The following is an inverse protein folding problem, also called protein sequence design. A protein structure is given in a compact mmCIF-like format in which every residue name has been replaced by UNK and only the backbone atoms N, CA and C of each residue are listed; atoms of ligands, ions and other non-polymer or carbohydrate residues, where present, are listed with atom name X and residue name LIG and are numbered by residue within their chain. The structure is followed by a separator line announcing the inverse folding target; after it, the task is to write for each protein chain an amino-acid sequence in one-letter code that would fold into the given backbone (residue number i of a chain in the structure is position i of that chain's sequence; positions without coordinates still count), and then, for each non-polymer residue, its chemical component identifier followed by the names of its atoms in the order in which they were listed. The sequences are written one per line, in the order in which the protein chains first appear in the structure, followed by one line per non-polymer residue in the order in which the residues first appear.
data_IF_796234292534
#
_entry.id   IF_796234292534
#
_cell.length_a   1.000
_cell.length_b   1.000
_cell.length_c   1.000
_cell.angle_alpha   90.00
_cell.angle_beta   90.00
_cell.angle_gamma   90.00
#
_symmetry.space_group_name_H-M   'P 1'
#
loop_
_entity.id
_entity.type
_entity.pdbx_description
1 polymer ?
#
# COMPACT_ATOMS: atom_id res chain seq x y z
N UNK A 1 13.27 17.40 34.34
CA UNK A 1 12.44 19.06 34.09
C UNK A 1 11.77 18.61 32.84
N UNK A 2 10.31 18.84 33.00
CA UNK A 2 9.71 20.16 33.97
C UNK A 2 8.39 19.43 32.59
N UNK A 3 7.13 18.86 33.42
CA UNK A 3 6.19 19.02 33.88
C UNK A 3 5.60 19.80 32.98
N UNK A 4 4.32 20.05 32.42
CA UNK A 4 2.84 20.65 32.84
C UNK A 4 1.86 19.76 32.14
N UNK A 5 1.20 19.55 33.40
CA UNK A 5 -0.46 19.53 33.54
C UNK A 5 -1.26 20.36 33.34
N UNK A 6 -1.90 20.53 32.22
CA UNK A 6 -3.68 21.52 32.24
C UNK A 6 -4.35 20.51 32.29
N UNK A 7 -5.41 21.09 33.51
CA UNK A 7 -6.73 20.53 33.98
C UNK A 7 -7.13 21.90 33.22
N UNK A 8 -8.57 21.99 33.62
CA UNK A 8 -9.69 22.93 33.35
C UNK A 8 -10.71 22.70 32.06
N UNK A 9 -11.78 22.71 32.31
CA UNK A 9 -12.77 23.12 33.11
C UNK A 9 -14.11 22.76 32.76
N UNK A 10 -14.95 22.38 33.55
CA UNK A 10 -16.44 22.15 33.41
C UNK A 10 -17.51 23.10 33.23
N UNK A 11 -18.10 23.01 32.43
CA UNK A 11 -19.41 24.15 32.33
C UNK A 11 -20.66 23.48 32.23
N UNK A 12 -21.19 23.49 33.54
CA UNK A 12 -22.51 23.77 33.84
C UNK A 12 -22.71 24.76 33.71
N UNK A 13 -24.26 24.54 33.64
CA UNK A 13 -25.46 25.65 33.28
C UNK A 13 -26.64 25.38 32.52
N UNK A 14 -27.12 25.18 33.46
CA UNK A 14 -28.85 25.42 33.98
C UNK A 14 -30.15 25.73 32.98
N UNK A 15 -30.75 25.06 32.91
CA UNK A 15 -32.46 25.30 33.24
C UNK A 15 -32.87 26.39 33.03
N UNK A 16 -33.82 26.56 32.15
CA UNK A 16 -35.11 27.12 32.08
C UNK A 16 -36.20 26.19 31.95
N UNK A 17 -37.15 25.99 33.18
CA UNK A 17 -38.57 25.60 32.94
C UNK A 17 -39.49 27.26 32.61
N UNK A 18 -39.73 26.99 31.32
CA UNK A 18 -41.44 27.69 31.53
C UNK A 18 -42.41 27.21 31.02
N UNK A 19 -43.69 26.58 31.44
CA UNK A 19 -44.71 26.07 31.51
C UNK A 19 -45.88 27.07 30.76
N UNK A 20 -46.10 26.64 30.01
CA UNK A 20 -47.73 27.72 30.04
C UNK A 20 -48.91 26.54 29.59
N UNK A 21 -49.59 26.13 30.51
CA UNK A 21 -50.68 25.57 30.06
C UNK A 21 -51.90 26.58 29.44
N UNK A 22 -52.36 26.18 28.43
CA UNK A 22 -53.95 26.89 27.98
C UNK A 22 -54.65 25.71 27.55
N UNK A 23 -55.52 25.94 28.39
CA UNK A 23 -56.73 24.55 27.80
C UNK A 23 -57.78 25.62 27.29
N UNK A 24 -58.24 24.75 26.06
CA UNK A 24 -58.75 25.41 25.24
C UNK A 24 -59.70 24.12 24.14
N UNK A 25 -60.57 24.13 25.22
CA UNK A 25 -61.92 23.05 25.07
C UNK A 25 -62.64 23.59 23.97
N UNK A 26 -62.70 23.39 22.53
CA UNK A 26 -63.35 23.11 21.20
C UNK A 26 -64.03 22.01 21.08
N UNK A 27 -65.02 21.65 21.29
CA UNK A 27 -65.83 20.87 20.12
C UNK A 27 -66.13 20.92 19.20
N UNK A 28 -65.31 20.42 17.68
CA UNK A 28 -66.12 20.28 16.57
C UNK A 28 -66.38 18.94 15.79
N UNK A 29 -68.02 18.33 16.52
CA UNK A 29 -68.31 17.16 15.72
C UNK A 29 -68.43 17.44 13.93
N UNK A 30 -66.96 17.43 13.34
CA UNK A 30 -67.28 17.74 12.04
C UNK A 30 -67.29 16.24 11.48
N UNK A 31 -67.92 15.21 11.12
CA UNK A 31 -67.93 14.74 9.95
C UNK A 31 -67.41 13.43 9.67
N UNK A 32 -66.36 12.42 9.69
CA UNK A 32 -65.63 11.97 9.53
C UNK A 32 -66.38 10.70 8.61
N UNK A 33 -66.52 11.03 7.21
CA UNK A 33 -66.71 10.17 6.11
C UNK A 33 -65.84 9.90 5.22
N UNK A 34 -64.45 10.15 5.26
CA UNK A 34 -63.67 9.38 3.99
C UNK A 34 -62.41 8.78 4.57
N UNK A 35 -63.14 7.71 5.08
CA UNK A 35 -62.16 6.51 5.26
C UNK A 35 -61.57 6.04 3.71
N UNK A 36 -61.03 6.40 2.78
CA UNK A 36 -60.40 5.95 2.01
C UNK A 36 -59.47 5.12 2.64
N UNK A 37 -59.07 3.85 1.67
CA UNK A 37 -58.46 2.61 1.99
C UNK A 37 -57.06 3.32 2.21
N UNK A 38 -56.76 3.84 3.89
CA UNK A 38 -55.02 3.85 4.61
C UNK A 38 -54.14 2.81 4.17
N UNK A 39 -54.65 1.59 3.76
CA UNK A 39 -53.71 0.33 3.50
C UNK A 39 -52.76 0.47 2.70
N UNK A 40 -53.38 1.05 1.40
CA UNK A 40 -52.45 0.66 0.16
C UNK A 40 -51.24 1.61 0.55
N UNK A 41 -51.81 3.06 0.73
CA UNK A 41 -50.71 4.55 0.61
C UNK A 41 -49.13 3.92 1.63
N UNK A 42 -49.74 3.21 2.70
CA UNK A 42 -48.57 2.96 3.88
C UNK A 42 -48.05 1.64 3.71
N UNK A 43 -48.38 0.65 2.46
CA UNK A 43 -47.62 -0.35 1.80
C UNK A 43 -46.84 0.20 1.14
N UNK A 44 -47.45 1.53 0.26
CA UNK A 44 -46.36 1.44 -0.68
C UNK A 44 -44.97 2.56 0.00
N UNK A 45 -45.59 3.12 0.99
CA UNK A 45 -44.25 3.99 1.17
C UNK A 45 -43.29 2.98 2.24
N UNK A 46 -43.75 1.96 2.50
CA UNK A 46 -43.08 0.84 3.25
C UNK A 46 -41.84 0.33 2.33
N UNK A 47 -42.60 -0.07 0.99
CA UNK A 47 -41.96 -0.45 -0.36
C UNK A 47 -40.69 0.13 -0.95
N UNK A 48 -41.47 1.25 -1.16
CA UNK A 48 -40.16 2.70 -1.35
C UNK A 48 -38.80 2.69 -0.55
N UNK A 49 -39.32 2.63 0.88
CA UNK A 49 -37.97 2.82 2.22
C UNK A 49 -37.29 1.63 2.11
N UNK A 50 -37.94 0.36 1.78
CA UNK A 50 -36.73 -1.25 1.26
C UNK A 50 -36.08 -0.73 -0.33
N UNK A 51 -37.12 -0.69 -0.75
CA UNK A 51 -36.41 0.27 -2.11
C UNK A 51 -34.89 0.41 -1.66
N UNK A 52 -34.98 2.08 -1.32
CA UNK A 52 -34.14 3.36 -0.99
C UNK A 52 -33.09 2.31 -0.64
N UNK A 53 -33.41 1.59 1.23
CA UNK A 53 -32.22 0.94 1.55
C UNK A 53 -31.82 0.11 1.16
N UNK A 54 -32.43 -0.61 0.35
CA UNK A 54 -31.24 -2.01 -0.72
C UNK A 54 -30.26 -1.05 -1.34
N UNK A 55 -30.78 -0.39 -2.58
CA UNK A 55 -29.75 0.32 -3.16
C UNK A 55 -28.80 1.20 -2.49
N UNK A 56 -29.10 2.05 -1.39
CA UNK A 56 -27.70 2.60 -0.91
C UNK A 56 -27.14 1.46 -0.22
N UNK A 57 -27.49 0.12 0.50
CA UNK A 57 -26.47 -0.35 0.74
C UNK A 57 -25.61 -1.34 -0.07
N UNK A 58 -26.39 -1.32 -1.73
CA UNK A 58 -25.75 -1.92 -2.72
C UNK A 58 -24.87 -0.85 -3.06
N UNK A 59 -25.05 0.20 -3.33
CA UNK A 59 -24.08 1.56 -3.78
C UNK A 59 -22.73 2.02 -2.85
N UNK A 60 -23.23 1.19 -1.93
CA UNK A 60 -22.18 1.58 -0.48
C UNK A 60 -21.05 0.25 -0.63
N UNK A 61 -21.71 -1.03 -1.16
CA UNK A 61 -20.78 -1.58 -1.34
C UNK A 61 -20.05 -2.18 -2.53
N UNK A 62 -20.82 -1.37 -3.44
CA UNK A 62 -19.68 -1.18 -4.51
C UNK A 62 -19.09 -0.11 -4.19
N UNK A 63 -19.24 0.68 -3.76
CA UNK A 63 -18.15 1.93 -3.78
C UNK A 63 -16.96 1.36 -2.64
N UNK A 64 -17.22 0.49 -1.55
CA UNK A 64 -16.33 -0.24 -0.43
C UNK A 64 -15.38 -0.75 -1.38
N UNK A 65 -16.05 -1.73 -2.54
CA UNK A 65 -15.33 -2.60 -2.85
C UNK A 65 -14.22 -2.06 -4.02
N UNK A 66 -14.67 -0.65 -5.10
CA UNK A 66 -14.11 0.54 -5.88
C UNK A 66 -13.12 0.47 -5.18
N UNK A 67 -12.90 1.25 -3.87
CA UNK A 67 -12.07 1.58 -2.93
C UNK A 67 -10.93 0.60 -2.68
N UNK A 68 -11.45 -0.92 -2.66
CA UNK A 68 -10.49 -2.10 -2.16
C UNK A 68 -9.59 -1.72 -3.58
N UNK A 69 -10.24 -1.86 -4.23
CA UNK A 69 -9.63 -2.37 -5.60
C UNK A 69 -8.36 -1.10 -5.67
N UNK A 70 -8.68 -0.08 -5.93
CA UNK A 70 -8.18 1.12 -6.52
C UNK A 70 -6.93 1.46 -5.63
N UNK A 71 -7.00 1.10 -3.61
CA UNK A 71 -5.99 0.59 -3.19
C UNK A 71 -4.67 -0.43 -3.53
N UNK A 72 -5.66 -1.40 -3.99
CA UNK A 72 -4.60 -2.82 -4.59
C UNK A 72 -3.95 -2.46 -5.35
N UNK A 73 -4.49 -1.49 -6.44
CA UNK A 73 -3.68 -1.25 -7.69
C UNK A 73 -2.93 -0.08 -7.80
N UNK A 74 -3.01 0.98 -6.70
CA UNK A 74 -2.90 2.39 -6.96
C UNK A 74 -1.69 2.43 -5.97
N UNK A 75 -1.42 1.18 -4.74
CA UNK A 75 -0.56 1.76 -4.15
C UNK A 75 1.00 1.74 -4.56
N UNK A 76 1.50 2.60 -4.42
CA UNK A 76 2.87 3.42 -5.61
C UNK A 76 3.98 3.21 -4.79
N UNK A 77 3.71 2.76 -3.20
CA UNK A 77 4.56 2.60 -2.00
C UNK A 77 5.83 1.87 -2.69
N UNK A 78 7.13 2.34 -3.24
CA UNK A 78 7.75 0.87 -3.61
C UNK A 78 8.41 -0.08 -2.04
N UNK A 79 7.73 -1.13 -2.35
CA UNK A 79 8.09 -2.20 -1.00
C UNK A 79 10.25 -2.04 -0.72
N UNK A 80 10.91 -1.28 -1.92
CA UNK A 80 12.17 -1.72 -1.78
C UNK A 80 12.74 -0.79 -2.44
N UNK A 81 13.37 0.49 -1.90
CA UNK A 81 14.26 1.88 -2.69
C UNK A 81 15.65 1.77 -2.81
N UNK A 82 16.61 1.74 -3.56
CA UNK A 82 17.91 1.51 -3.44
C UNK A 82 18.76 3.52 -3.59
N UNK A 83 19.52 3.68 -2.96
CA UNK A 83 19.63 4.94 -3.04
C UNK A 83 21.09 5.25 -3.27
N UNK A 84 21.87 4.41 -3.48
CA UNK A 84 23.01 4.05 -3.84
C UNK A 84 23.15 4.05 -5.82
N UNK A 85 22.30 4.04 -6.74
CA UNK A 85 22.03 4.21 -7.99
C UNK A 85 23.13 5.11 -9.05
N UNK A 86 24.39 4.66 -9.38
CA UNK A 86 24.65 3.21 -9.63
C UNK A 86 25.34 2.42 -8.34
N UNK A 87 25.50 1.03 -7.80
CA UNK A 87 25.43 0.92 -6.66
C UNK A 87 27.11 0.01 -6.60
N UNK A 88 27.78 0.72 -5.54
CA UNK A 88 29.16 0.71 -5.80
C UNK A 88 29.40 -1.07 -5.75
N UNK A 89 30.96 -0.94 -5.94
CA UNK A 89 31.39 -2.82 -5.94
C UNK A 89 32.50 -2.99 -5.11
N UNK A 90 32.79 -4.01 -4.45
CA UNK A 90 33.78 -4.02 -3.07
C UNK A 90 35.25 -3.62 -3.69
N UNK A 91 35.43 -3.93 -4.98
CA UNK A 91 36.29 -4.14 -6.08
C UNK A 91 36.57 -3.76 -7.08
N UNK A 92 37.11 -2.96 -7.91
CA UNK A 92 37.56 -2.58 -9.34
C UNK A 92 37.64 -3.40 -10.29
N UNK A 93 38.01 -4.79 -9.94
CA UNK A 93 38.86 -5.88 -10.44
C UNK A 93 38.78 -7.11 -10.10
N UNK A 94 38.24 -7.75 -10.96
CA UNK A 94 37.60 -9.08 -10.35
C UNK A 94 37.65 -10.33 -11.28
N UNK A 95 38.38 -11.85 -11.02
CA UNK A 95 38.57 -12.63 -12.51
C UNK A 95 37.22 -13.68 -12.30
N UNK A 96 37.56 -14.57 -13.10
CA UNK A 96 35.89 -15.08 -13.61
C UNK A 96 36.05 -16.35 -12.18
N UNK A 97 34.97 -16.83 -12.05
CA UNK A 97 34.77 -17.45 -10.53
C UNK A 97 34.74 -16.74 -9.55
N UNK A 98 35.35 -15.82 -9.08
CA UNK A 98 35.07 -14.57 -7.93
C UNK A 98 33.57 -14.29 -7.59
N UNK A 99 33.82 -14.07 -6.65
CA UNK A 99 32.06 -13.89 -5.85
C UNK A 99 32.10 -12.18 -5.95
N UNK A 100 31.51 -11.54 -6.96
CA UNK A 100 30.97 -9.95 -7.28
C UNK A 100 30.42 -9.39 -5.74
N UNK A 101 30.76 -8.31 -5.03
CA UNK A 101 29.93 -8.17 -3.94
C UNK A 101 29.71 -6.70 -4.15
N UNK A 102 28.61 -6.55 -3.68
CA UNK A 102 28.21 -4.91 -3.94
C UNK A 102 27.18 -4.39 -2.79
N UNK A 103 27.96 -2.87 -2.37
CA UNK A 103 27.68 -2.10 -1.45
C UNK A 103 26.23 -1.82 -1.65
N UNK A 104 25.27 -2.42 -1.20
CA UNK A 104 23.97 -1.48 -1.64
C UNK A 104 23.35 -1.06 -0.22
N UNK A 105 23.05 0.21 -0.63
CA UNK A 105 22.10 1.19 0.67
C UNK A 105 20.87 1.25 -0.08
N UNK A 106 19.96 0.34 0.78
CA UNK A 106 18.56 0.71 0.73
C UNK A 106 17.60 0.47 1.87
N UNK A 107 16.34 0.99 1.89
CA UNK A 107 15.28 0.90 2.15
C UNK A 107 14.10 0.27 2.30
N UNK A 108 13.38 -0.75 2.89
CA UNK A 108 12.69 -1.82 2.94
C UNK A 108 11.21 -1.44 3.46
N UNK A 109 10.06 -1.45 2.87
CA UNK A 109 9.05 -1.31 3.81
C UNK A 109 8.21 -2.27 3.90
N UNK A 110 8.69 -3.43 2.97
CA UNK A 110 7.77 -4.76 2.77
C UNK A 110 8.86 -6.22 3.26
N UNK A 111 7.91 -6.90 4.42
CA UNK A 111 8.62 -8.08 4.50
C UNK A 111 8.52 -9.74 3.86
N UNK A 112 7.67 -8.92 2.62
CA UNK A 112 7.62 -10.34 1.50
C UNK A 112 8.45 -10.48 0.57
N UNK A 113 8.52 -11.77 0.37
CA UNK A 113 10.14 -12.60 -0.34
C UNK A 113 9.59 -11.59 -1.99
N UNK A 114 11.21 -11.72 -2.27
CA UNK A 114 11.24 -10.97 -3.37
C UNK A 114 12.24 -11.70 -4.61
N UNK A 115 12.50 -11.56 -5.92
CA UNK A 115 12.87 -12.79 -6.68
C UNK A 115 14.09 -11.21 -7.16
N UNK A 116 15.85 -11.41 -7.55
CA UNK A 116 16.45 -11.32 -8.44
C UNK A 116 17.02 -11.73 -9.20
N UNK A 117 16.61 -11.05 -10.57
CA UNK A 117 17.45 -11.29 -11.53
C UNK A 117 18.45 -10.35 -12.49
N UNK A 118 19.85 -11.50 -12.19
CA UNK A 118 20.82 -10.48 -12.37
C UNK A 118 21.48 -10.63 -13.69
N UNK A 119 22.00 -9.41 -14.07
CA UNK A 119 22.94 -9.90 -15.97
C UNK A 119 23.86 -9.16 -15.54
N UNK A 120 25.45 -9.52 -16.16
CA UNK A 120 26.48 -8.78 -16.81
C UNK A 120 26.05 -8.14 -17.82
N UNK A 121 26.74 -6.78 -18.26
CA UNK A 121 26.49 -6.12 -19.75
C UNK A 121 28.22 -5.11 -19.75
N UNK A 122 28.40 -5.44 -20.90
CA UNK A 122 29.17 -5.00 -21.50
C UNK A 122 29.03 -4.66 -23.15
N UNK A 123 27.87 -4.46 -23.58
CA UNK A 123 27.27 -4.34 -24.92
C UNK A 123 26.33 -5.42 -24.89
N UNK A 124 26.96 -7.07 -24.45
CA UNK A 124 26.05 -8.36 -24.28
C UNK A 124 25.21 -8.68 -23.10
N UNK A 125 24.24 -8.76 -23.32
CA UNK A 125 23.88 -9.39 -22.08
C UNK A 125 24.16 -10.91 -21.43
N UNK A 126 24.92 -11.28 -20.45
CA UNK A 126 24.73 -12.52 -19.34
C UNK A 126 24.14 -12.75 -18.51
N UNK A 127 22.75 -13.28 -18.46
CA UNK A 127 21.99 -13.57 -17.15
C UNK A 127 22.73 -14.70 -16.69
N UNK A 128 22.41 -14.72 -15.34
CA UNK A 128 22.37 -15.25 -14.32
C UNK A 128 21.28 -15.91 -13.65
N UNK A 129 20.96 -17.16 -13.07
CA UNK A 129 20.34 -17.82 -12.80
C UNK A 129 19.01 -16.88 -11.34
N UNK A 130 17.80 -17.04 -11.37
CA UNK A 130 17.28 -16.02 -10.63
C UNK A 130 17.15 -16.59 -9.11
N UNK A 131 17.52 -15.72 -8.36
CA UNK A 131 17.42 -15.77 -7.13
C UNK A 131 16.58 -15.36 -5.89
N UNK A 132 16.10 -16.06 -5.36
CA UNK A 132 14.58 -16.01 -4.46
C UNK A 132 15.44 -15.70 -3.10
N UNK A 133 14.99 -14.24 -2.23
CA UNK A 133 15.47 -14.27 -1.36
C UNK A 133 14.08 -14.11 0.04
N UNK A 134 14.48 -14.52 0.95
CA UNK A 134 13.17 -14.56 1.92
C UNK A 134 12.96 -13.47 2.55
N UNK A 135 11.75 -13.38 3.07
CA UNK A 135 11.25 -12.26 3.79
C UNK A 135 12.28 -11.48 4.96
N UNK A 136 13.32 -10.74 4.93
CA UNK A 136 13.49 -9.90 6.41
C UNK A 136 13.01 -8.97 6.56
N UNK A 137 13.35 -8.30 8.14
CA UNK A 137 12.35 -7.48 8.20
C UNK A 137 11.97 -6.32 8.15
N UNK A 138 10.97 -5.84 7.56
CA UNK A 138 9.96 -4.30 6.99
C UNK A 138 10.59 -3.24 8.14
N UNK A 139 10.38 -2.11 7.73
CA UNK A 139 10.80 -0.89 7.75
C UNK A 139 12.17 -0.32 8.29
N UNK A 140 13.12 -1.06 7.46
CA UNK A 140 14.41 -1.13 7.76
C UNK A 140 15.15 -0.35 6.90
N UNK A 141 15.80 0.59 6.79
CA UNK A 141 17.14 1.02 5.89
C UNK A 141 18.64 0.29 6.64
N UNK A 142 19.20 0.32 5.72
CA UNK A 142 20.65 -0.75 5.95
C UNK A 142 21.44 -0.27 4.74
N UNK A 143 22.84 -0.91 5.09
CA UNK A 143 24.27 -0.53 4.59
C UNK A 143 24.34 -1.89 4.38
N UNK A 144 24.16 -2.79 3.36
CA UNK A 144 25.01 -4.14 3.29
C UNK A 144 25.76 -4.62 1.91
N UNK A 145 26.51 -5.53 2.75
CA UNK A 145 27.12 -6.08 1.36
C UNK A 145 26.40 -7.11 0.70
N UNK A 146 26.36 -7.67 -0.30
CA UNK A 146 25.62 -8.71 -0.87
C UNK A 146 26.26 -10.30 -0.49
N UNK A 147 25.35 -11.05 -0.36
CA UNK A 147 26.41 -12.19 -0.40
C UNK A 147 27.53 -12.83 -1.05
N UNK A 148 27.10 -11.79 -2.46
CA UNK A 148 28.48 -11.90 -4.10
C UNK A 148 27.30 -12.79 -4.66
N UNK A 149 27.72 -12.34 -6.13
CA UNK A 149 27.45 -13.00 -7.28
C UNK A 149 28.38 -13.54 -7.78
N UNK A 150 28.46 -14.68 -8.19
CA UNK A 150 29.14 -15.50 -9.00
C UNK A 150 29.73 -14.62 -10.26
N UNK A 151 31.07 -14.35 -10.51
CA UNK A 151 31.30 -14.41 -11.77
C UNK A 151 31.63 -15.38 -13.07
N UNK A 152 30.81 -15.63 -14.04
CA UNK A 152 30.57 -16.95 -15.00
C UNK A 152 31.82 -16.68 -15.03
N UNK A 153 32.79 -18.26 -15.28
CA UNK A 153 33.83 -18.31 -15.98
C UNK A 153 33.52 -18.25 -17.38
N UNK A 154 32.92 -18.29 -17.84
CA UNK A 154 32.35 -17.78 -19.68
C UNK A 154 32.19 -16.75 -20.21
N UNK A 155 32.51 -15.55 -18.86
CA UNK A 155 32.45 -14.20 -19.09
C UNK A 155 33.37 -13.88 -19.82
N UNK A 156 33.85 -13.10 -21.02
CA UNK A 156 35.54 -12.78 -21.35
C UNK A 156 35.98 -11.47 -20.50
N UNK A 157 37.42 -11.55 -20.94
CA UNK A 157 37.74 -10.20 -20.17
C UNK A 157 37.28 -8.95 -20.48
N UNK A 158 36.88 -7.63 -19.57
CA UNK A 158 36.49 -6.86 -20.42
C UNK A 158 36.15 -5.68 -18.83
N UNK A 159 35.26 -4.60 -19.44
CA UNK A 159 34.86 -3.93 -18.83
C UNK A 159 32.99 -4.15 -18.98
N UNK A 160 32.52 -4.19 -17.46
CA UNK A 160 31.16 -4.56 -16.91
C UNK A 160 30.50 -3.76 -15.99
N UNK A 161 28.81 -3.89 -16.26
CA UNK A 161 28.64 -3.61 -14.82
C UNK A 161 27.68 -4.64 -14.91
N UNK A 162 26.62 -4.72 -13.43
CA UNK A 162 25.99 -5.24 -13.31
C UNK A 162 24.69 -5.02 -12.93
N UNK A 163 23.41 -5.38 -13.66
CA UNK A 163 22.38 -4.92 -13.45
C UNK A 163 21.48 -5.98 -12.68
N UNK A 164 20.52 -5.38 -11.57
CA UNK A 164 20.05 -6.34 -11.03
C UNK A 164 18.38 -5.68 -11.11
N UNK A 165 17.60 -7.11 -11.32
CA UNK A 165 16.25 -6.41 -11.51
C UNK A 165 15.18 -7.34 -10.19
N UNK A 166 14.99 -6.77 -9.15
CA UNK A 166 14.05 -7.35 -7.85
C UNK A 166 13.02 -7.09 -8.47
N UNK A 167 11.99 -8.14 -8.45
CA UNK A 167 10.59 -8.44 -8.70
C UNK A 167 10.13 -8.60 -7.54
N UNK A 168 8.58 -8.22 -6.85
CA UNK A 168 8.32 -7.91 -5.58
C UNK A 168 6.87 -8.52 -5.96
N UNK A 169 6.25 -9.38 -4.97
CA UNK A 169 4.65 -9.78 -4.90
C UNK A 169 4.30 -8.98 -4.13
N UNK A 170 3.84 -7.69 -4.37
CA UNK A 170 3.35 -6.86 -3.60
C UNK A 170 1.57 -7.39 -3.21
N UNK A 171 0.92 -8.30 -4.16
CA UNK A 171 -0.19 -8.50 -4.20
C UNK A 171 -0.61 -9.59 -4.97
N UNK A 172 -1.50 -10.42 -5.29
CA UNK A 172 -1.91 -11.11 -5.99
C UNK A 172 -2.30 -10.89 -7.91
N UNK A 173 -1.75 -9.67 -7.78
CA UNK A 173 -2.48 -9.23 -8.63
C UNK A 173 -1.94 -7.81 -9.87
N UNK A 174 -0.51 -7.69 -8.26
CA UNK A 174 0.76 -6.95 -9.09
C UNK A 174 1.84 -6.95 -8.36
N UNK A 175 3.48 -7.02 -9.72
CA UNK A 175 4.70 -7.41 -9.05
C UNK A 175 5.26 -5.71 -9.48
N UNK A 176 5.90 -5.57 -8.60
CA UNK A 176 7.17 -4.50 -8.18
C UNK A 176 8.04 -4.74 -8.87
N UNK A 177 8.68 -3.82 -9.79
CA UNK A 177 9.84 -4.31 -10.39
C UNK A 177 10.93 -3.10 -10.05
N UNK A 178 12.35 -3.60 -9.45
CA UNK A 178 13.16 -2.00 -8.91
C UNK A 178 14.50 -2.59 -9.77
N UNK A 179 14.89 -1.57 -10.92
CA UNK A 179 15.55 -2.15 -11.44
C UNK A 179 17.11 -1.27 -11.16
N UNK A 180 18.65 -1.67 -10.95
CA UNK A 180 19.57 -1.21 -10.42
C UNK A 180 21.03 -1.32 -10.91
N UNK A 181 21.80 -0.95 -11.14
CA UNK A 181 23.01 -0.76 -11.73
C UNK A 181 24.11 -0.86 -11.02
N UNK A 182 25.18 -1.74 -10.70
CA UNK A 182 26.38 -1.20 -10.29
C UNK A 182 27.19 -0.37 -11.43
N UNK A 183 28.04 0.50 -10.51
CA UNK A 183 29.53 0.92 -11.08
C UNK A 183 30.28 0.17 -12.06
N UNK A 184 30.95 0.56 -13.01
CA UNK A 184 31.56 -0.27 -14.02
C UNK A 184 32.78 -0.77 -12.77
N UNK A 185 33.15 -2.16 -13.47
CA UNK A 185 34.25 -2.97 -13.06
C UNK A 185 35.02 -3.90 -14.24
N UNK A 186 36.47 -4.22 -13.99
CA UNK A 186 36.85 -5.02 -14.86
C UNK A 186 36.96 -6.66 -14.46
N UNK A 187 36.56 -7.63 -15.56
CA UNK A 187 36.83 -8.99 -15.42
C UNK A 187 38.09 -8.72 -15.99
N UNK A 188 38.98 -9.99 -15.05
CA UNK A 188 40.79 -10.35 -16.03
C UNK A 188 39.76 -11.68 -15.67
N UNK A 189 40.89 -12.60 -16.65
CA UNK A 189 41.71 -14.01 -16.52
C UNK A 189 41.83 -14.48 -15.29
#
# INVERSE_FOLDING_TARGET
MGIDSGTGQAHDGDRVKSGFDMESNARDRGNDTSRGPRGLNDLDHKMRTIIVAVFSILALTISLLAMSIYFLIFDDNPPFEIYNNPVPTEKTVYRTGELLRLKVEFCRWSDSPYTVYGQFEDGIVYSIPPREIGGTEANRCSVVYTPGVPVPETLPPGIYHYIGRTVYHVNPLADRVVTWRSQPFEIIE
#
